data_IF_331541278511
#
_entry.id   IF_331541278511
#
_cell.length_a   1.000
_cell.length_b   1.000
_cell.length_c   1.000
_cell.angle_alpha   90.00
_cell.angle_beta   90.00
_cell.angle_gamma   90.00
#
_symmetry.space_group_name_H-M   'P 1'
#
loop_
_entity.id
_entity.type
_entity.pdbx_description
1 polymer ?
#
# COMPACT_ATOMS: atom_id res chain seq x y z
N UNK A 1 8.00 16.48 -7.76
CA UNK A 1 7.02 15.71 -8.10
C UNK A 1 7.34 15.71 -9.85
N UNK A 2 7.77 16.87 -10.38
CA UNK A 2 8.33 17.29 -11.50
C UNK A 2 9.68 15.56 -12.34
N UNK A 3 10.03 15.93 -11.35
CA UNK A 3 11.21 14.75 -12.02
C UNK A 3 10.56 13.19 -12.01
N UNK A 4 9.61 12.97 -11.32
CA UNK A 4 9.03 11.57 -11.82
C UNK A 4 8.16 12.25 -12.89
N UNK A 5 7.50 13.00 -13.54
CA UNK A 5 7.01 12.73 -14.50
C UNK A 5 7.99 12.92 -15.50
N UNK A 6 8.75 13.36 -15.62
CA UNK A 6 9.82 13.32 -16.76
C UNK A 6 10.81 11.84 -16.97
N UNK A 7 10.60 10.87 -16.31
CA UNK A 7 11.00 10.08 -15.73
C UNK A 7 11.09 8.83 -16.78
N UNK A 8 12.24 8.92 -17.99
CA UNK A 8 11.40 7.72 -18.91
C UNK A 8 11.65 6.17 -18.60
N UNK A 9 12.40 6.08 -17.71
CA UNK A 9 13.07 5.01 -17.32
C UNK A 9 12.60 4.38 -16.18
N UNK A 10 12.08 2.64 -16.28
CA UNK A 10 11.74 2.29 -15.17
C UNK A 10 12.39 2.59 -13.33
N UNK A 11 13.27 2.29 -13.59
CA UNK A 11 14.27 2.03 -12.66
C UNK A 11 14.80 3.88 -11.67
N UNK A 12 14.61 4.57 -12.28
CA UNK A 12 14.55 6.47 -12.15
C UNK A 12 12.91 6.41 -11.85
N UNK A 13 11.89 5.86 -12.36
CA UNK A 13 10.63 6.09 -11.90
C UNK A 13 10.39 5.22 -10.45
N UNK A 14 10.96 4.20 -10.42
CA UNK A 14 10.69 3.45 -8.81
C UNK A 14 11.68 4.25 -7.94
N UNK A 15 12.91 4.86 -7.99
CA UNK A 15 13.50 5.21 -6.92
C UNK A 15 12.46 6.61 -6.31
N UNK A 16 12.45 7.25 -7.52
CA UNK A 16 11.83 8.51 -7.21
C UNK A 16 9.84 8.43 -6.97
N UNK A 17 9.82 7.57 -7.24
CA UNK A 17 8.32 7.15 -6.33
C UNK A 17 8.95 6.65 -4.66
N UNK A 18 9.81 5.54 -4.48
CA UNK A 18 9.65 5.20 -3.10
C UNK A 18 10.58 6.43 -2.34
N UNK A 19 10.90 7.12 -3.15
CA UNK A 19 12.03 8.44 -1.83
C UNK A 19 10.76 9.30 -2.16
N UNK A 20 9.75 9.61 -2.87
CA UNK A 20 8.10 10.45 -2.51
C UNK A 20 7.72 10.08 -1.66
N UNK A 21 7.56 8.51 -1.11
CA UNK A 21 6.54 7.84 -0.51
C UNK A 21 7.73 7.81 1.16
N UNK A 22 8.37 8.46 1.26
CA UNK A 22 9.61 8.95 2.37
C UNK A 22 9.45 10.08 3.27
N UNK A 23 8.71 11.23 2.19
CA UNK A 23 8.73 12.32 2.42
C UNK A 23 7.69 12.67 3.24
N UNK A 24 8.44 13.15 4.61
CA UNK A 24 7.59 13.16 6.03
C UNK A 24 6.26 14.60 5.15
N UNK A 25 5.42 14.50 5.78
CA UNK A 25 3.75 15.98 4.91
C UNK A 25 3.98 15.70 3.74
N UNK A 26 4.05 14.11 2.85
CA UNK A 26 3.85 14.60 1.76
C UNK A 26 2.02 14.61 1.03
N UNK A 27 1.77 15.90 1.54
CA UNK A 27 0.30 16.26 1.18
C UNK A 27 -0.20 15.82 -0.24
N UNK A 28 -1.19 16.05 -0.72
CA UNK A 28 -2.09 15.72 -1.75
C UNK A 28 -1.56 15.92 -2.82
N UNK A 29 -0.42 16.82 -3.19
CA UNK A 29 0.70 17.10 -4.55
C UNK A 29 1.24 15.53 -4.21
N UNK A 30 1.73 15.05 -3.62
CA UNK A 30 2.82 13.68 -4.02
C UNK A 30 1.77 12.21 -3.78
N UNK A 31 0.48 12.82 -3.11
CA UNK A 31 -0.63 11.21 -3.61
C UNK A 31 -0.98 11.48 -5.20
N UNK A 32 -1.28 12.94 -5.84
CA UNK A 32 -1.69 12.72 -7.18
C UNK A 32 -0.59 12.72 -7.99
N UNK A 33 0.76 13.27 -7.45
CA UNK A 33 2.36 12.64 -8.56
C UNK A 33 2.09 10.73 -8.27
N UNK A 34 2.01 10.80 -7.41
CA UNK A 34 2.32 8.85 -7.16
C UNK A 34 1.11 8.29 -7.92
N UNK A 35 0.01 8.27 -7.77
CA UNK A 35 -1.22 7.69 -7.99
C UNK A 35 -1.30 7.04 -9.32
N UNK A 36 -0.93 7.83 -10.20
CA UNK A 36 -1.08 7.50 -11.51
C UNK A 36 0.00 5.62 -12.39
N UNK A 37 0.85 6.01 -11.50
CA UNK A 37 2.17 5.13 -11.84
C UNK A 37 1.53 3.83 -10.89
N UNK A 38 0.36 3.13 -10.12
CA UNK A 38 -0.36 2.34 -9.97
C UNK A 38 -1.14 1.65 -11.12
N UNK A 39 -1.16 1.75 -12.22
CA UNK A 39 -1.22 1.42 -13.72
C UNK A 39 -0.49 1.37 -14.35
N UNK A 40 1.17 1.72 -13.97
CA UNK A 40 2.26 1.66 -15.06
C UNK A 40 2.53 0.49 -15.75
N UNK A 41 3.17 0.43 -16.60
CA UNK A 41 3.15 -0.94 -17.68
C UNK A 41 3.87 -1.84 -17.06
N UNK A 42 5.31 -1.48 -16.38
CA UNK A 42 6.54 -1.96 -15.32
C UNK A 42 5.60 -2.39 -14.30
N UNK A 43 5.28 -3.67 -14.10
CA UNK A 43 5.77 -3.94 -12.51
C UNK A 43 6.18 -4.01 -11.47
N UNK A 44 7.13 -3.43 -11.62
CA UNK A 44 8.00 -2.86 -10.30
C UNK A 44 7.83 -1.23 -10.03
N UNK A 45 7.72 -0.86 -11.21
CA UNK A 45 7.23 0.98 -11.08
C UNK A 45 5.67 0.74 -10.30
N UNK A 46 4.77 0.17 -10.62
CA UNK A 46 3.63 -0.20 -10.04
C UNK A 46 3.16 -0.71 -8.45
N UNK A 47 4.44 -1.56 -8.45
CA UNK A 47 5.00 -2.24 -6.98
C UNK A 47 5.61 -1.10 -6.11
N UNK A 48 6.22 -0.03 -6.58
CA UNK A 48 6.84 1.17 -5.80
C UNK A 48 5.66 2.35 -5.98
N UNK A 49 4.89 1.98 -6.84
CA UNK A 49 3.76 3.54 -6.60
C UNK A 49 2.90 3.03 -5.44
N UNK A 50 2.69 1.56 -5.33
CA UNK A 50 1.95 1.03 -3.81
C UNK A 50 2.27 1.38 -2.58
N UNK A 51 3.71 1.05 -2.83
CA UNK A 51 4.53 0.97 -1.57
C UNK A 51 4.65 2.37 -1.27
N UNK A 52 4.35 3.56 -2.23
CA UNK A 52 4.56 4.91 -1.80
C UNK A 52 3.15 5.36 -1.07
N UNK A 53 1.90 5.06 -1.84
CA UNK A 53 0.76 5.36 -1.41
C UNK A 53 0.42 4.98 -0.38
N UNK A 54 1.01 3.20 0.13
CA UNK A 54 0.59 3.11 1.65
C UNK A 54 1.09 4.07 2.78
N UNK A 55 2.50 4.26 2.23
CA UNK A 55 3.32 5.43 3.19
C UNK A 55 2.70 6.54 3.48
N UNK A 56 2.22 7.34 2.45
CA UNK A 56 1.26 8.60 2.21
C UNK A 56 0.20 8.67 2.52
N UNK A 57 -0.47 7.41 2.91
CA UNK A 57 -1.81 7.23 3.76
C UNK A 57 -1.94 6.16 4.50
N UNK A 58 -0.89 5.98 5.39
CA UNK A 58 -0.59 5.38 6.01
C UNK A 58 -1.39 5.94 7.59
N UNK A 59 -1.72 7.06 8.21
CA UNK A 59 -2.81 7.98 8.33
C UNK A 59 -4.01 7.92 8.19
N UNK A 60 -4.59 7.64 7.17
CA UNK A 60 -5.59 7.64 6.33
C UNK A 60 -5.98 6.70 5.24
N UNK A 61 -6.49 5.28 6.43
CA UNK A 61 -7.31 4.21 5.45
C UNK A 61 -8.08 4.05 4.75
N UNK A 62 -8.75 5.54 5.19
CA UNK A 62 -9.74 5.33 4.13
C UNK A 62 -9.97 5.68 1.94
N UNK A 63 -8.88 6.60 2.58
CA UNK A 63 -8.32 7.15 0.83
C UNK A 63 -7.43 5.69 0.31
N UNK A 64 -7.16 4.70 1.36
CA UNK A 64 -5.79 4.33 1.14
C UNK A 64 -6.47 3.12 0.83
N UNK A 65 -7.94 2.51 0.72
CA UNK A 65 -8.61 1.61 0.59
C UNK A 65 -9.06 0.91 -0.80
N UNK A 66 -9.43 1.73 -1.52
CA UNK A 66 -10.24 1.82 -3.03
C UNK A 66 -8.15 1.59 -3.77
N UNK A 67 -7.55 2.01 -3.65
CA UNK A 67 -5.76 1.56 -4.02
C UNK A 67 -5.46 -0.13 -3.69
N UNK A 68 -5.85 0.23 -2.38
CA UNK A 68 -5.71 -1.38 -2.10
C UNK A 68 -6.58 -2.78 -2.36
N UNK A 69 -7.66 -2.40 -2.64
CA UNK A 69 -8.80 -3.66 -3.74
C UNK A 69 -8.59 -3.74 -4.81
N UNK A 70 -8.12 -2.21 -5.33
CA UNK A 70 -7.36 -2.51 -7.05
C UNK A 70 -5.96 -3.47 -7.26
N UNK A 71 -4.97 -3.27 -6.33
CA UNK A 71 -3.80 -3.31 -6.57
C UNK A 71 -3.94 -5.35 -5.66
N UNK A 72 -4.57 -5.64 -4.65
CA UNK A 72 -4.73 -7.04 -4.51
C UNK A 72 -5.26 -7.95 -6.06
N UNK A 73 -5.69 -7.37 -6.98
CA UNK A 73 -6.07 -8.02 -8.25
C UNK A 73 -5.29 -8.32 -9.08
N UNK A 74 -3.83 -7.59 -9.15
CA UNK A 74 -3.08 -7.16 -10.09
C UNK A 74 -2.26 -8.64 -10.45
N UNK A 75 -2.61 -9.23 -11.64
CA UNK A 75 -1.79 -10.30 -12.30
C UNK A 75 -0.11 -10.34 -11.67
N UNK A 76 0.74 -9.16 -11.32
CA UNK A 76 1.87 -9.63 -11.13
C UNK A 76 1.83 -10.01 -9.33
N UNK A 77 2.23 -10.88 -8.90
CA UNK A 77 2.54 -11.38 -7.96
C UNK A 77 3.35 -10.70 -6.79
N UNK A 78 4.45 -9.85 -7.76
CA UNK A 78 5.07 -8.64 -6.44
C UNK A 78 4.40 -7.56 -6.20
N UNK A 79 3.15 -7.15 -7.19
CA UNK A 79 2.94 -6.00 -7.11
C UNK A 79 1.86 -6.11 -5.39
N UNK A 80 0.97 -7.42 -5.97
CA UNK A 80 0.35 -7.85 -4.95
C UNK A 80 0.86 -7.62 -3.53
N UNK A 81 2.17 -9.00 -3.81
CA UNK A 81 2.44 -8.31 -2.06
C UNK A 81 2.77 -7.06 -1.52
N UNK A 82 3.33 -6.05 -2.15
CA UNK A 82 3.32 -5.09 -2.08
C UNK A 82 2.55 -4.41 -1.64
N UNK A 83 1.29 -4.02 -2.42
CA UNK A 83 -0.28 -4.36 -1.47
C UNK A 83 -0.59 -4.99 -0.60
N UNK A 84 -0.10 -5.65 -0.01
CA UNK A 84 -0.65 -6.43 1.20
C UNK A 84 -0.11 -6.15 2.36
N UNK A 85 1.64 -5.56 2.12
CA UNK A 85 2.51 -5.03 2.86
C UNK A 85 1.90 -3.45 3.40
N UNK A 86 1.81 -2.26 2.08
CA UNK A 86 0.88 -1.37 2.32
C UNK A 86 -0.06 -1.41 2.94
N UNK A 87 -1.14 -2.19 3.11
CA UNK A 87 -2.30 -2.33 3.62
C UNK A 87 -1.60 -2.72 4.98
N UNK A 88 -1.06 -3.70 5.34
CA UNK A 88 -0.68 -3.74 6.97
C UNK A 88 -0.13 -3.29 7.73
N UNK A 89 0.77 -2.17 7.03
CA UNK A 89 1.44 -0.94 7.70
C UNK A 89 0.19 0.28 7.46
N UNK A 90 -0.91 0.38 6.76
CA UNK A 90 -1.73 1.42 7.57
C UNK A 90 -2.63 1.27 8.54
N UNK A 91 -2.97 2.53 9.73
CA UNK A 91 -3.61 2.57 10.59
C UNK A 91 -4.91 2.62 10.38
N UNK A 92 -5.42 1.71 11.42
CA UNK A 92 -7.37 1.28 11.48
C UNK A 92 -7.97 0.91 9.88
N UNK A 93 -6.93 0.63 9.17
CA UNK A 93 -7.77 -0.47 7.55
C UNK A 93 -7.94 -1.63 8.08
N UNK A 94 -9.26 -2.06 8.24
CA UNK A 94 -10.31 -3.21 8.05
C UNK A 94 -9.14 -4.61 7.16
N UNK A 95 -8.64 -5.08 7.49
CA UNK A 95 -7.25 -5.90 7.02
C UNK A 95 -8.12 -7.32 6.46
N UNK A 96 -9.15 -7.57 7.29
CA UNK A 96 -9.57 -9.28 6.84
C UNK A 96 -10.68 -9.04 5.79
N UNK A 97 -11.77 -7.93 5.39
CA UNK A 97 -12.33 -8.18 4.33
C UNK A 97 -11.32 -8.15 3.16
N UNK A 98 -10.19 -7.65 3.21
CA UNK A 98 -9.05 -7.24 2.10
C UNK A 98 -8.25 -8.00 1.89
N UNK A 99 -8.37 -8.82 2.67
CA UNK A 99 -7.25 -9.94 2.65
C UNK A 99 -7.19 -11.44 2.31
N UNK A 100 -8.37 -11.50 3.22
CA UNK A 100 -8.69 -12.60 3.37
C UNK A 100 -8.90 -13.86 1.67
N UNK A 101 -9.72 -12.96 0.68
CA UNK A 101 -9.33 -13.82 -0.47
C UNK A 101 -8.35 -13.69 -0.93
N UNK A 102 -7.08 -13.75 -0.45
CA UNK A 102 -5.43 -13.82 -0.81
C UNK A 102 -5.18 -14.97 -0.41
N UNK A 103 -5.68 -15.75 0.82
CA UNK A 103 -4.99 -16.58 1.82
C UNK A 103 -5.31 -17.88 0.40
N UNK A 104 -5.75 -17.82 -0.59
CA UNK A 104 -5.39 -18.96 -1.63
C UNK A 104 -4.86 -18.47 -3.02
N UNK A 105 -3.75 -17.25 -2.97
CA UNK A 105 -3.27 -16.64 -3.84
C UNK A 105 -2.85 -17.25 -4.10
N UNK A 106 -2.78 -17.51 -6.15
CA UNK A 106 -1.97 -18.78 -7.00
C UNK A 106 -0.22 -18.76 -6.48
N UNK A 107 0.42 -17.37 -5.72
CA UNK A 107 1.67 -17.30 -5.24
C UNK A 107 2.06 -17.70 -3.92
N UNK A 108 2.65 -18.71 -3.94
CA UNK A 108 3.01 -18.79 -2.62
C UNK A 108 3.78 -18.13 -1.31
N UNK A 109 4.45 -17.16 -2.10
CA UNK A 109 4.91 -15.93 -1.54
C UNK A 109 3.80 -14.95 -0.69
N UNK A 110 2.80 -14.45 -1.72
CA UNK A 110 1.59 -13.63 -1.12
C UNK A 110 1.12 -14.34 -0.55
N UNK A 111 0.46 -15.89 -0.67
CA UNK A 111 0.04 -16.55 0.54
C UNK A 111 0.27 -16.41 1.57
N UNK A 112 1.82 -16.93 2.03
CA UNK A 112 2.60 -16.74 3.28
C UNK A 112 2.33 -15.57 3.89
N UNK A 113 2.56 -14.63 2.90
CA UNK A 113 2.81 -12.99 4.03
C UNK A 113 1.23 -12.44 4.31
N UNK A 114 0.28 -12.72 3.18
CA UNK A 114 -1.33 -12.97 3.85
C UNK A 114 -1.56 -13.71 5.19
N UNK A 115 -1.41 -14.85 5.11
CA UNK A 115 -1.74 -15.51 6.73
C UNK A 115 -0.58 -15.02 7.80
N UNK A 116 0.42 -14.69 6.98
CA UNK A 116 0.88 -14.24 8.64
C UNK A 116 0.29 -12.68 8.66
N UNK A 117 0.15 -12.32 8.33
CA UNK A 117 -0.40 -10.79 8.89
C UNK A 117 -2.08 -11.15 9.47
N UNK A 118 -2.73 -11.84 8.34
CA UNK A 118 -3.94 -12.25 9.24
C UNK A 118 -4.52 -12.41 10.56
N UNK A 119 -3.02 -13.52 10.84
CA UNK A 119 -2.60 -13.73 12.30
C UNK A 119 -2.66 -12.93 13.00
N UNK A 120 -1.14 -12.13 13.02
CA UNK A 120 -0.93 -11.02 13.56
C UNK A 120 -1.89 -9.97 13.57
N UNK A 121 -3.00 -9.43 13.14
CA UNK A 121 -3.90 -8.49 12.93
C UNK A 121 -5.09 -8.80 13.98
N UNK A 122 -5.39 -10.57 13.82
CA UNK A 122 -6.37 -11.13 15.22
C UNK A 122 -5.68 -11.13 16.43
N UNK A 123 -3.94 -11.33 16.87
CA UNK A 123 -3.80 -10.70 18.15
C UNK A 123 -3.45 -9.80 18.81
N UNK A 124 -3.60 -8.90 17.77
CA UNK A 124 -3.64 -7.34 18.62
C UNK A 124 -4.56 -6.08 17.94
N UNK A 125 -5.85 -6.18 18.92
CA UNK A 125 -7.29 -5.03 18.19
C UNK A 125 -7.21 -4.08 19.16
N UNK A 126 -5.87 -3.70 19.76
CA UNK A 126 -5.87 -3.10 20.59
C UNK A 126 -5.11 -1.19 19.18
N UNK A 127 -4.66 -2.13 18.26
CA UNK A 127 -3.81 -0.85 16.99
C UNK A 127 -5.09 -0.62 16.57
N UNK A 128 -6.35 -1.13 16.57
CA UNK A 128 -7.28 -0.59 15.65
C UNK A 128 -8.47 0.51 16.57
N UNK A 129 -8.13 0.35 18.04
CA UNK A 129 -8.96 0.91 19.01
C UNK A 129 -7.87 1.98 19.29
N UNK A 130 -6.32 2.38 19.93
CA UNK A 130 -5.97 3.14 20.29
C UNK A 130 -6.32 4.70 19.55
N UNK A 131 -6.13 4.35 18.22
CA UNK A 131 -6.94 5.86 17.64
C UNK A 131 -8.46 6.54 18.30
N UNK A 132 -9.17 5.60 18.68
CA UNK A 132 -10.36 6.21 18.74
C UNK A 132 -10.62 6.91 20.16
N UNK A 133 -9.98 6.57 21.31
CA UNK A 133 -10.01 7.13 22.62
C UNK A 133 -8.96 8.31 22.85
N UNK A 134 -7.80 8.71 21.71
CA UNK A 134 -7.15 9.92 22.14
C UNK A 134 -8.31 11.31 21.68
N UNK A 135 -9.37 11.19 20.92
CA UNK A 135 -9.68 12.11 20.33
C UNK A 135 -11.16 12.46 21.45
N UNK A 136 -11.54 11.53 22.33
CA UNK A 136 -12.25 11.93 23.45
C UNK A 136 -11.70 12.62 24.80
N UNK A 137 -10.88 13.36 24.90
CA UNK A 137 -10.56 13.64 25.93
C UNK A 137 -9.64 14.98 25.50
#
# INVERSE_FOLDING_TARGET
VAALAAAQHPQDQVELLIRLGRRAGGGDDAFYAVRPFATAEDPNVRAAAYQSLGRLLERDPRRLEPHVRWGIADANPHVRRRVVLAAAAARGLDLRPLLEPLTGDPDPQVRRIVHRILRTAHQDPQRTEAGIVQRAS
#
